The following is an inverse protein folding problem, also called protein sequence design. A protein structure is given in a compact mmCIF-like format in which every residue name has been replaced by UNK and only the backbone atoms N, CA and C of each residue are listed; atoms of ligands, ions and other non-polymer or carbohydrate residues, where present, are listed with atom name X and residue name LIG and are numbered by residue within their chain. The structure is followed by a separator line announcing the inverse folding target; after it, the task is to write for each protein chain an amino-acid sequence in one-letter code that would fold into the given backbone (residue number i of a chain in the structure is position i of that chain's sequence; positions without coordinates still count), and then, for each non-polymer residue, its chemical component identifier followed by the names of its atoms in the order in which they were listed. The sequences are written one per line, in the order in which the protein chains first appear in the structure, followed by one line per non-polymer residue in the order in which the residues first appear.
data_IF_865178527919
#
_entry.id   IF_865178527919
#
_cell.length_a   1.000
_cell.length_b   1.000
_cell.length_c   1.000
_cell.angle_alpha   90.00
_cell.angle_beta   90.00
_cell.angle_gamma   90.00
#
_symmetry.space_group_name_H-M   'P 1'
#
loop_
_entity.id
_entity.type
_entity.pdbx_description
1 polymer ?
#
# COMPACT_ATOMS: atom_id res chain seq x y z
N UNK A 1 2.89 16.77 9.42
CA UNK A 1 3.04 15.93 7.93
C UNK A 1 2.96 14.59 8.66
N UNK A 2 2.20 13.32 7.98
CA UNK A 2 1.83 11.99 8.16
C UNK A 2 3.51 11.11 7.66
N UNK A 3 4.08 10.09 8.64
CA UNK A 3 4.95 9.29 8.17
C UNK A 3 5.16 8.28 8.95
N UNK A 4 5.71 7.53 8.73
CA UNK A 4 6.11 6.20 8.78
C UNK A 4 7.58 5.83 9.35
N UNK A 5 7.71 5.12 10.16
CA UNK A 5 8.55 4.41 11.22
C UNK A 5 9.15 3.40 10.45
N UNK A 6 10.27 3.36 9.78
CA UNK A 6 11.25 1.89 9.16
C UNK A 6 11.90 1.34 9.81
N UNK A 7 12.24 0.19 9.96
CA UNK A 7 13.27 -0.83 9.95
C UNK A 7 14.55 -0.02 9.48
N UNK A 8 15.31 -1.04 10.10
CA UNK A 8 16.64 -1.15 9.18
C UNK A 8 16.21 -2.02 8.03
N UNK A 9 17.03 -1.79 6.67
CA UNK A 9 16.93 -2.82 5.84
C UNK A 9 16.26 -2.16 4.72
N UNK A 10 15.36 -0.97 5.39
CA UNK A 10 14.63 -0.33 4.50
C UNK A 10 14.99 0.74 3.76
N UNK A 11 14.92 1.14 2.27
CA UNK A 11 15.49 2.29 1.56
C UNK A 11 14.05 3.55 1.53
N UNK A 12 14.34 4.44 1.96
CA UNK A 12 13.28 5.54 1.83
C UNK A 12 13.48 6.09 0.93
N UNK A 13 12.32 6.12 -0.07
CA UNK A 13 12.85 7.23 -1.34
C UNK A 13 12.05 8.38 -1.36
N UNK A 14 12.22 9.48 -1.07
CA UNK A 14 11.46 10.56 -1.10
C UNK A 14 10.68 10.75 -2.58
N UNK A 15 9.44 10.43 -3.16
CA UNK A 15 9.11 10.89 -4.56
C UNK A 15 8.60 12.67 -4.62
N UNK A 16 8.82 12.61 -5.99
CA UNK A 16 8.46 13.93 -5.63
C UNK A 16 7.00 14.37 -5.66
N UNK A 17 6.71 15.18 -5.03
CA UNK A 17 5.07 16.00 -5.21
C UNK A 17 5.02 16.70 -6.21
N UNK A 18 3.50 16.41 -6.42
CA UNK A 18 3.16 16.96 -7.55
C UNK A 18 2.86 18.25 -7.44
N UNK A 19 3.60 19.31 -8.03
CA UNK A 19 3.71 21.15 -7.44
C UNK A 19 2.57 21.60 -7.58
N UNK A 20 1.93 20.84 -9.04
CA UNK A 20 0.68 21.76 -9.08
C UNK A 20 -0.80 21.03 -8.06
N UNK A 21 -0.59 20.07 -7.65
CA UNK A 21 -1.55 19.51 -6.38
C UNK A 21 -1.06 19.34 -5.41
N UNK A 22 -0.57 20.76 -4.20
CA UNK A 22 -0.03 20.02 -2.88
C UNK A 22 -0.82 19.27 -1.71
N UNK A 23 -1.97 18.80 -3.25
CA UNK A 23 -3.08 17.71 -2.41
C UNK A 23 -2.39 16.52 -1.92
N UNK A 24 -1.86 15.64 -3.00
CA UNK A 24 -1.10 14.39 -2.67
C UNK A 24 0.19 13.90 -2.02
N UNK A 25 0.67 13.92 -1.43
CA UNK A 25 1.85 13.49 -0.98
C UNK A 25 2.42 11.73 -0.99
N UNK A 26 3.44 11.56 -1.36
CA UNK A 26 3.72 10.09 -1.66
C UNK A 26 5.40 9.51 -0.80
N UNK A 27 5.21 8.53 -0.08
CA UNK A 27 6.22 7.85 0.61
C UNK A 27 6.90 7.11 0.30
N UNK A 28 7.55 6.74 -0.97
CA UNK A 28 8.05 4.46 -0.81
C UNK A 28 9.18 4.59 -0.42
N UNK A 29 9.24 2.97 0.04
CA UNK A 29 10.17 2.27 0.81
C UNK A 29 10.40 0.95 0.47
N UNK A 30 11.87 0.99 -0.27
CA UNK A 30 12.11 -0.77 -0.71
C UNK A 30 12.92 -1.56 -0.14
N UNK A 31 13.33 -2.73 0.46
CA UNK A 31 13.88 -3.35 1.29
C UNK A 31 14.28 -4.32 0.00
N UNK A 32 15.67 -5.06 -0.20
CA UNK A 32 16.30 -5.22 -1.07
C UNK A 32 16.70 -6.96 -0.40
N UNK A 33 17.44 -7.55 -1.14
CA UNK A 33 17.96 -9.27 -0.33
C UNK A 33 19.27 -8.89 -0.71
N UNK A 34 20.09 -9.66 0.05
CA UNK A 34 21.63 -9.98 0.17
C UNK A 34 22.28 -9.64 -1.57
N UNK A 35 21.62 -9.34 -2.21
CA UNK A 35 21.84 -9.47 -3.61
C UNK A 35 21.83 -8.46 -4.15
N UNK A 36 21.00 -7.05 -3.63
CA UNK A 36 20.74 -5.90 -3.98
C UNK A 36 19.16 -5.78 -4.73
N UNK A 37 18.70 -6.83 -4.46
CA UNK A 37 17.26 -6.76 -5.15
C UNK A 37 15.82 -6.48 -4.77
N UNK A 38 14.97 -5.60 -4.92
CA UNK A 38 13.89 -5.02 -4.14
C UNK A 38 13.04 -6.89 -4.44
N UNK A 39 12.88 -7.09 -2.67
CA UNK A 39 11.88 -8.37 -2.45
C UNK A 39 10.41 -7.05 -2.07
N UNK A 40 10.25 -6.25 -1.49
CA UNK A 40 9.20 -6.06 -1.10
C UNK A 40 9.38 -4.28 -1.23
N UNK A 41 8.03 -3.82 -1.52
CA UNK A 41 7.72 -2.10 -1.86
C UNK A 41 6.86 -2.06 -0.98
N UNK A 42 7.15 -0.60 -0.53
CA UNK A 42 5.74 -0.36 0.07
C UNK A 42 5.70 1.55 0.17
N UNK A 43 4.56 1.80 0.35
CA UNK A 43 3.95 2.89 -0.64
C UNK A 43 2.94 3.42 0.43
N UNK A 44 3.29 5.22 1.14
CA UNK A 44 2.02 5.55 1.76
C UNK A 44 1.72 6.57 0.67
N UNK A 45 0.39 6.58 0.19
CA UNK A 45 -0.36 7.72 -0.26
C UNK A 45 -1.01 8.64 0.46
N UNK A 46 -0.93 9.66 0.77
CA UNK A 46 -1.87 10.90 1.33
C UNK A 46 -2.65 11.55 0.59
N UNK A 47 -3.65 12.20 0.27
CA UNK A 47 -4.68 12.59 -0.56
C UNK A 47 -5.37 13.66 0.38
N UNK A 48 -5.26 15.11 -0.01
CA UNK A 48 -6.06 15.56 0.61
C UNK A 48 -7.44 15.99 -0.41
N UNK A 49 -8.70 15.74 0.49
CA UNK A 49 -10.05 16.12 -0.56
C UNK A 49 -10.73 17.21 -0.25
N UNK A 50 -11.52 17.91 -0.86
CA UNK A 50 -12.12 19.54 -0.49
C UNK A 50 -13.14 18.74 0.63
N UNK A 51 -13.25 20.07 1.60
CA UNK A 51 -14.11 20.01 2.47
C UNK A 51 -15.56 19.70 2.09
N UNK A 52 -16.17 19.38 3.10
CA UNK A 52 -17.64 18.41 2.79
C UNK A 52 -17.96 17.45 1.81
N UNK A 53 -16.95 16.75 1.10
CA UNK A 53 -17.04 16.02 0.48
C UNK A 53 -16.90 14.35 1.30
N UNK A 54 -18.10 13.45 0.79
CA UNK A 54 -17.91 12.26 1.61
C UNK A 54 -16.87 11.63 0.69
N UNK A 55 -16.12 10.87 1.67
CA UNK A 55 -14.73 9.78 0.88
C UNK A 55 -15.83 8.53 0.47
N UNK A 56 -15.82 7.69 -0.61
CA UNK A 56 -16.49 6.37 -0.44
C UNK A 56 -14.62 5.23 -0.27
N UNK A 57 -14.30 4.70 0.57
CA UNK A 57 -13.01 4.65 0.43
C UNK A 57 -13.23 2.96 0.42
N UNK A 58 -14.22 2.33 0.26
CA UNK A 58 -14.09 1.15 -0.62
C UNK A 58 -13.84 1.32 -1.96
N UNK A 59 -14.99 2.35 -2.30
CA UNK A 59 -14.94 2.26 -3.79
C UNK A 59 -13.11 3.10 -4.16
N UNK A 60 -12.79 4.01 -3.59
CA UNK A 60 -11.28 4.08 -3.99
C UNK A 60 -10.26 2.93 -3.74
N UNK A 61 -10.37 2.23 -2.89
CA UNK A 61 -9.76 0.89 -3.05
C UNK A 61 -9.82 -0.04 -4.05
N UNK A 62 -10.74 0.08 -4.08
CA UNK A 62 -11.85 -0.92 -5.07
C UNK A 62 -11.19 -0.65 -6.53
N UNK A 63 -11.25 0.71 -6.80
CA UNK A 63 -10.86 1.18 -7.80
C UNK A 63 -9.21 1.45 -8.64
N UNK A 64 -8.11 1.52 -6.85
CA UNK A 64 -6.85 1.11 -7.12
C UNK A 64 -6.39 -0.45 -7.65
N UNK A 65 -7.50 -0.97 -6.88
CA UNK A 65 -7.06 -2.66 -6.59
C UNK A 65 -7.13 -3.35 -8.12
N UNK A 66 -8.52 -2.42 -9.15
CA UNK A 66 -8.67 -2.82 -10.01
C UNK A 66 -7.76 -2.63 -11.11
N UNK A 67 -7.01 -1.33 -10.93
CA UNK A 67 -6.01 -0.86 -12.30
C UNK A 67 -4.67 -1.76 -11.94
N UNK A 68 -4.65 -1.73 -10.32
CA UNK A 68 -3.41 -2.79 -9.88
C UNK A 68 -3.63 -4.19 -10.87
N UNK A 69 -4.71 -4.91 -10.74
CA UNK A 69 -5.10 -6.05 -11.46
C UNK A 69 -4.67 -6.20 -12.69
N UNK A 70 -5.36 -4.69 -13.37
CA UNK A 70 -5.14 -4.94 -14.78
C UNK A 70 -3.92 -4.63 -15.26
N UNK A 71 -2.87 -4.26 -14.63
CA UNK A 71 -1.30 -3.84 -15.22
C UNK A 71 -0.73 -5.30 -14.22
N UNK A 72 -0.61 -5.92 -13.73
CA UNK A 72 -0.47 -7.23 -13.48
C UNK A 72 -0.87 -8.34 -14.64
N UNK A 73 -1.70 -8.26 -15.02
CA UNK A 73 -2.52 -8.91 -16.39
C UNK A 73 -1.64 -8.49 -18.00
N UNK A 74 -1.53 -7.24 -18.03
CA UNK A 74 -0.83 -7.34 -19.14
C UNK A 74 0.82 -7.26 -18.62
N UNK A 75 1.45 -7.70 -17.88
CA UNK A 75 2.40 -8.40 -17.35
C UNK A 75 2.47 -10.25 -17.65
N UNK A 76 1.56 -10.50 -18.30
CA UNK A 76 1.47 -12.35 -18.34
C UNK A 76 1.14 -12.42 -16.46
N UNK A 77 0.45 -11.76 -15.73
CA UNK A 77 -0.12 -12.28 -14.12
C UNK A 77 -1.51 -12.31 -13.52
N UNK A 78 -2.05 -12.83 -12.85
CA UNK A 78 -3.17 -12.84 -12.55
C UNK A 78 -3.34 -12.71 -11.24
N UNK A 79 -4.02 -11.92 -10.92
CA UNK A 79 -4.55 -11.20 -9.04
C UNK A 79 -5.72 -11.64 -9.10
N UNK A 80 -6.07 -12.23 -7.90
CA UNK A 80 -7.10 -12.51 -7.11
C UNK A 80 -7.07 -12.25 -5.25
N UNK A 81 -7.82 -11.11 -5.41
CA UNK A 81 -7.93 -10.65 -4.08
C UNK A 81 -9.54 -11.19 -3.28
N UNK A 82 -9.12 -10.96 -2.01
CA UNK A 82 -10.44 -11.47 -1.00
C UNK A 82 -11.28 -9.86 -0.98
N UNK A 83 -12.18 -10.32 -0.46
CA UNK A 83 -13.31 -9.24 -0.33
C UNK A 83 -12.73 -8.25 1.09
N UNK A 84 -13.36 -6.93 0.49
CA UNK A 84 -12.99 -5.79 1.23
C UNK A 84 -13.26 -5.99 2.87
N UNK A 85 -12.71 -6.04 3.38
CA UNK A 85 -12.64 -5.78 5.03
C UNK A 85 -12.25 -4.91 6.12
N UNK A 86 -12.79 -5.10 7.03
CA UNK A 86 -12.49 -4.22 8.53
C UNK A 86 -10.26 -4.42 8.94
N UNK A 87 -9.90 -3.47 9.27
CA UNK A 87 -8.83 -3.34 9.35
C UNK A 87 -8.49 -2.07 10.52
N UNK A 88 -7.21 -2.09 10.43
CA UNK A 88 -6.67 -0.39 11.01
C UNK A 88 -5.30 -0.27 10.63
N UNK A 89 -5.26 0.71 10.36
CA UNK A 89 -4.09 1.84 10.08
C UNK A 89 -3.54 2.87 10.82
N UNK A 90 -2.30 2.96 11.68
CA UNK A 90 -2.27 3.10 13.00
C UNK A 90 -3.82 3.03 13.79
N UNK A 91 -4.04 4.07 14.36
CA UNK A 91 -4.94 3.81 15.17
C UNK A 91 -6.73 4.50 14.63
N UNK A 92 -7.03 4.45 13.29
CA UNK A 92 -7.79 5.00 12.37
C UNK A 92 -8.37 3.84 12.30
N UNK A 93 -10.15 3.58 12.11
CA UNK A 93 -10.60 2.71 11.03
C UNK A 93 -10.17 2.12 10.04
N UNK A 94 -10.39 1.34 9.52
CA UNK A 94 -9.62 1.34 7.51
C UNK A 94 -10.67 0.15 7.24
N UNK A 95 -10.54 -0.18 5.51
CA UNK A 95 -10.55 -0.88 5.18
C UNK A 95 -9.27 -1.42 4.06
N UNK A 96 -9.35 -3.32 4.39
CA UNK A 96 -8.01 -3.95 3.61
C UNK A 96 -8.80 -4.72 2.71
N UNK A 97 -7.93 -4.97 1.36
CA UNK A 97 -7.60 -6.08 0.49
C UNK A 97 -6.16 -6.70 -0.05
N UNK A 98 -6.03 -8.10 0.58
CA UNK A 98 -5.15 -8.68 -0.02
C UNK A 98 -4.94 -9.33 -1.24
N UNK A 99 -4.24 -9.52 -2.23
CA UNK A 99 -4.39 -9.78 -3.50
C UNK A 99 -2.94 -11.09 -3.25
N UNK A 100 -3.52 -11.96 -3.44
CA UNK A 100 -2.76 -13.42 -4.35
C UNK A 100 -2.26 -13.33 -5.73
N UNK A 101 -1.04 -13.05 -6.19
CA UNK A 101 -0.81 -12.86 -7.43
C UNK A 101 0.02 -13.98 -8.07
N UNK A 102 -0.04 -14.76 -9.22
CA UNK A 102 0.41 -15.85 -9.67
C UNK A 102 0.87 -15.48 -11.46
N UNK A 103 1.57 -16.78 -11.32
CA UNK A 103 2.10 -16.39 -12.92
C UNK A 103 2.16 -18.46 -13.11
N UNK A 104 1.73 -18.48 -13.96
CA UNK A 104 1.25 -19.83 -14.46
C UNK A 104 1.13 -20.73 -13.57
N UNK A 105 0.18 -20.32 -12.74
CA UNK A 105 -0.64 -21.35 -11.34
C UNK A 105 0.65 -21.20 -10.26
N UNK A 106 1.25 -20.77 -10.13
CA UNK A 106 2.18 -20.46 -9.10
C UNK A 106 2.25 -19.16 -8.46
N UNK A 107 2.29 -19.11 -7.41
CA UNK A 107 2.15 -17.97 -6.16
C UNK A 107 3.15 -16.90 -6.53
N UNK A 108 3.46 -15.80 -7.04
CA UNK A 108 4.95 -15.74 -7.15
C UNK A 108 5.02 -13.92 -6.18
N UNK A 109 3.89 -13.63 -6.32
CA UNK A 109 3.53 -12.09 -5.17
C UNK A 109 2.40 -12.17 -4.19
N UNK A 110 2.62 -11.17 -3.18
CA UNK A 110 1.18 -11.06 -2.52
C UNK A 110 1.51 -9.30 -2.63
N UNK A 111 0.22 -8.82 -2.90
CA UNK A 111 -0.07 -7.61 -2.36
C UNK A 111 -1.27 -7.17 -1.05
N UNK A 112 -1.05 -5.84 -0.80
CA UNK A 112 -2.22 -5.64 0.04
C UNK A 112 -2.50 -4.16 0.27
N UNK A 113 -3.57 -3.35 0.46
CA UNK A 113 -3.87 -2.55 0.17
C UNK A 113 -4.60 -1.87 1.43
N UNK A 114 -4.35 -0.83 2.22
CA UNK A 114 -5.20 -0.44 3.44
C UNK A 114 -5.71 0.80 3.49
N UNK A 115 -6.27 1.17 3.70
CA UNK A 115 -7.07 2.11 3.25
C UNK A 115 -7.80 3.70 4.73
N UNK A 116 -7.61 4.22 5.07
CA UNK A 116 -8.19 4.75 6.14
C UNK A 116 -8.71 6.52 5.72
N UNK A 117 -9.34 7.16 6.30
CA UNK A 117 -10.13 8.60 6.42
C UNK A 117 -9.97 9.28 7.70
N UNK A 118 -9.45 10.29 7.93
CA UNK A 118 -9.61 10.89 8.72
C UNK A 118 -10.05 12.56 8.75
N UNK A 119 -10.88 13.01 8.41
CA UNK A 119 -11.45 14.28 7.97
C UNK A 119 -11.43 14.30 6.33
N UNK A 120 -10.52 15.22 5.95
CA UNK A 120 -10.13 15.58 4.34
C UNK A 120 -9.36 14.84 4.06
N UNK A 121 -8.22 14.17 4.96
CA UNK A 121 -7.55 13.01 4.15
C UNK A 121 -7.79 11.70 4.34
N UNK A 122 -7.11 11.32 3.21
CA UNK A 122 -7.50 9.59 2.85
C UNK A 122 -6.29 9.01 2.77
N UNK A 123 -5.59 8.20 3.57
CA UNK A 123 -4.32 7.62 3.55
C UNK A 123 -4.59 5.74 2.92
N UNK A 124 -3.42 6.19 1.84
CA UNK A 124 -3.56 4.74 1.46
C UNK A 124 -2.23 4.15 1.44
N UNK A 125 -1.93 2.98 2.34
CA UNK A 125 -1.09 2.16 2.80
C UNK A 125 -0.97 0.72 1.29
N UNK A 126 0.02 0.62 0.88
CA UNK A 126 0.25 -0.25 -0.05
C UNK A 126 1.62 -1.32 0.03
N UNK A 127 1.42 -2.63 0.66
CA UNK A 127 2.85 -3.45 0.33
C UNK A 127 2.48 -4.28 -0.54
N UNK A 128 3.72 -4.39 -1.28
CA UNK A 128 3.77 -6.24 -1.95
C UNK A 128 5.14 -6.42 -2.47
N UNK A 129 5.65 -7.84 -2.70
CA UNK A 129 6.25 -8.57 -2.48
C UNK A 129 6.27 -9.61 -2.90
N UNK A 130 7.78 -10.42 -2.87
CA UNK A 130 7.75 -11.93 -3.81
C UNK A 130 6.51 -12.43 -2.25
N UNK A 131 6.27 -13.89 -2.38
CA UNK A 131 5.64 -14.38 -2.06
C UNK A 131 5.80 -14.72 -0.48
N UNK A 132 6.99 -15.25 -0.45
CA UNK A 132 8.01 -16.40 0.78
C UNK A 132 8.60 -14.47 1.99
N UNK A 133 8.93 -14.20 1.13
CA UNK A 133 9.45 -12.54 1.49
C UNK A 133 7.78 -11.74 2.37
N UNK A 134 7.29 -11.58 2.04
CA UNK A 134 5.79 -11.20 1.71
C UNK A 134 4.93 -11.69 3.16
N UNK A 135 5.79 -12.93 3.26
CA UNK A 135 4.49 -14.05 4.53
C UNK A 135 5.26 -13.61 5.72
N UNK A 136 6.83 -13.69 5.57
CA UNK A 136 7.59 -13.75 6.85
C UNK A 136 7.77 -12.50 7.60
N UNK A 137 7.27 -11.43 6.47
CA UNK A 137 7.51 -9.64 7.05
C UNK A 137 6.40 -9.26 7.58
N UNK A 138 5.27 -9.86 7.76
CA UNK A 138 4.25 -9.10 8.15
C UNK A 138 3.86 -9.04 9.49
N UNK A 139 4.90 -9.02 10.71
CA UNK A 139 5.02 -8.55 11.54
C UNK A 139 5.40 -6.99 11.88
N UNK A 140 7.21 -7.09 10.75
CA UNK A 140 7.46 -6.01 10.66
C UNK A 140 6.50 -4.86 9.73
N UNK A 141 6.08 -5.26 8.76
CA UNK A 141 5.06 -4.59 8.09
C UNK A 141 3.95 -3.81 9.28
N UNK A 142 3.35 -4.83 10.23
CA UNK A 142 2.60 -4.41 10.88
C UNK A 142 3.05 -3.16 11.79
N UNK A 143 4.43 -3.44 12.29
CA UNK A 143 5.09 -2.15 13.12
C UNK A 143 4.93 -1.07 12.13
N UNK A 144 5.50 -0.94 10.87
CA UNK A 144 5.20 0.04 10.05
C UNK A 144 3.86 0.58 10.01
N UNK A 145 2.73 0.08 9.78
CA UNK A 145 1.46 0.21 9.75
C UNK A 145 1.15 1.32 11.18
N UNK A 146 1.62 0.70 11.94
CA UNK A 146 1.06 1.35 13.48
C UNK A 146 1.71 2.21 13.61
N UNK A 147 3.30 2.73 12.93
CA UNK A 147 4.10 3.88 13.71
C UNK A 147 3.54 5.25 12.97
N UNK A 148 2.40 5.22 11.96
CA UNK A 148 1.96 6.14 11.23
C UNK A 148 1.20 7.43 12.04
N UNK A 149 2.03 8.45 11.97
CA UNK A 149 1.61 9.42 12.60
C UNK A 149 0.69 10.33 11.68
N UNK A 150 -0.31 11.25 12.17
CA UNK A 150 -0.92 12.06 11.39
C UNK A 150 -0.80 13.57 11.31
#
# INVERSE_FOLDING_TARGET
MAGLAWPGGWQVQPLAQDSQTAKVSRQRAVKNNENGEPVLVAELTVSQVDAGHEVNLGGVLLEMRKSIQKDFFQGGYQSVCNSLHAATLSRLPAEETTCTITENGRHVLSQTLVGAVDGDKVYVFSYAGQAEVYARSQQEIQGVRDSLKL
#
